data_IF_349890665520
#
_entry.id   IF_349890665520
#
_cell.length_a   1.000
_cell.length_b   1.000
_cell.length_c   1.000
_cell.angle_alpha   90.00
_cell.angle_beta   90.00
_cell.angle_gamma   90.00
#
_symmetry.space_group_name_H-M   'P 1'
#
loop_
_entity.id
_entity.type
_entity.pdbx_description
1 polymer ?
#
# COMPACT_ATOMS: atom_id res chain seq x y z
N UNK A 1 24.63 -9.00 -25.90
CA UNK A 1 23.76 -8.15 -24.87
C UNK A 1 25.23 -7.86 -23.59
N UNK A 2 25.12 -6.54 -23.41
CA UNK A 2 26.53 -6.45 -22.02
C UNK A 2 25.40 -6.66 -20.53
N UNK A 3 26.25 -7.71 -20.17
CA UNK A 3 25.84 -8.07 -18.97
C UNK A 3 26.17 -6.72 -17.93
N UNK A 4 25.59 -6.05 -17.16
CA UNK A 4 25.55 -5.31 -16.50
C UNK A 4 25.78 -5.78 -15.31
N UNK A 5 27.29 -6.08 -15.01
CA UNK A 5 27.74 -6.94 -13.73
C UNK A 5 27.17 -6.19 -12.36
N UNK A 6 26.40 -6.01 -11.15
CA UNK A 6 26.28 -5.12 -10.24
C UNK A 6 27.31 -5.76 -8.93
N UNK A 7 28.11 -4.93 -8.22
CA UNK A 7 29.06 -5.42 -7.53
C UNK A 7 28.56 -6.44 -6.42
N UNK A 8 29.38 -8.06 -6.78
CA UNK A 8 29.13 -8.66 -6.21
C UNK A 8 30.16 -8.67 -4.84
N UNK A 9 30.04 -9.16 -3.77
CA UNK A 9 31.07 -9.92 -2.59
C UNK A 9 31.07 -10.79 -2.46
N UNK A 10 32.03 -11.65 -2.29
CA UNK A 10 32.35 -13.00 -2.16
C UNK A 10 32.93 -13.64 -0.52
N UNK A 11 32.24 -13.81 0.27
CA UNK A 11 33.01 -13.94 1.55
C UNK A 11 34.80 -14.68 1.45
N UNK A 12 35.19 -14.93 2.64
CA UNK A 12 36.79 -14.89 1.41
C UNK A 12 36.37 -16.74 1.76
N UNK A 13 35.62 -17.40 2.37
CA UNK A 13 35.39 -19.04 2.67
C UNK A 13 34.41 -19.04 1.20
N UNK A 14 33.94 -18.82 0.40
CA UNK A 14 32.90 -19.09 -0.15
C UNK A 14 31.79 -18.94 0.27
N UNK A 15 30.97 -18.89 1.72
CA UNK A 15 30.42 -19.51 2.28
C UNK A 15 28.62 -18.79 2.04
N UNK A 16 29.06 -17.89 1.52
CA UNK A 16 27.80 -17.10 0.87
C UNK A 16 28.27 -15.42 0.43
N UNK A 17 27.33 -15.25 -0.88
CA UNK A 17 27.78 -14.47 -1.99
C UNK A 17 26.90 -13.64 -1.77
N UNK A 18 26.91 -11.94 -1.87
CA UNK A 18 26.10 -10.54 -2.39
C UNK A 18 25.72 -10.44 -3.26
N UNK A 19 24.85 -10.00 -3.84
CA UNK A 19 24.15 -9.80 -4.98
C UNK A 19 22.75 -8.42 -5.01
N UNK A 20 23.43 -7.71 -5.22
CA UNK A 20 22.11 -6.71 -6.08
C UNK A 20 20.97 -7.28 -6.86
N UNK A 21 19.94 -7.13 -6.35
CA UNK A 21 18.82 -7.82 -7.42
C UNK A 21 18.51 -6.80 -8.41
N UNK A 22 18.64 -7.69 -9.96
CA UNK A 22 18.53 -6.47 -10.91
C UNK A 22 16.79 -6.22 -11.13
N UNK A 23 16.09 -4.77 -11.81
CA UNK A 23 15.25 -4.92 -12.18
C UNK A 23 14.46 -5.85 -12.96
N UNK A 24 12.78 -6.27 -12.70
CA UNK A 24 12.14 -7.35 -13.65
C UNK A 24 12.34 -6.92 -14.82
N UNK A 25 12.97 -8.07 -15.75
CA UNK A 25 13.39 -8.29 -17.25
C UNK A 25 11.85 -8.52 -17.23
N UNK A 26 11.35 -8.09 -18.55
CA UNK A 26 10.17 -9.13 -19.23
C UNK A 26 8.90 -9.43 -18.26
N UNK A 27 8.89 -8.67 -17.15
CA UNK A 27 7.94 -8.56 -15.91
C UNK A 27 7.91 -10.64 -15.19
N UNK A 28 8.72 -10.77 -15.55
CA UNK A 28 8.96 -12.19 -14.80
C UNK A 28 9.89 -12.15 -13.68
N UNK A 29 9.62 -13.02 -12.65
CA UNK A 29 10.42 -13.14 -11.26
C UNK A 29 11.83 -13.33 -11.13
N UNK A 30 12.55 -12.65 -10.91
CA UNK A 30 14.09 -13.32 -11.10
C UNK A 30 14.03 -14.87 -10.37
N UNK A 31 14.10 -15.99 -11.06
CA UNK A 31 14.89 -17.10 -10.58
C UNK A 31 16.14 -16.58 -10.19
N UNK A 32 16.38 -16.82 -8.94
CA UNK A 32 18.18 -16.32 -7.95
C UNK A 32 18.83 -17.57 -7.72
N UNK A 33 19.99 -18.13 -9.29
CA UNK A 33 20.82 -19.05 -9.10
C UNK A 33 21.82 -18.14 -9.14
N UNK A 34 23.29 -19.24 -8.18
CA UNK A 34 24.28 -18.54 -8.20
C UNK A 34 25.05 -19.05 -9.74
N UNK A 35 25.94 -18.39 -10.26
CA UNK A 35 26.34 -18.95 -11.82
C UNK A 35 28.31 -18.54 -10.80
N UNK A 36 28.74 -19.46 -11.83
CA UNK A 36 30.40 -18.96 -11.81
C UNK A 36 30.52 -19.00 -13.03
N UNK A 37 31.48 -18.17 -13.81
CA UNK A 37 32.36 -17.97 -14.99
C UNK A 37 33.56 -17.99 -14.95
N UNK A 38 34.19 -19.15 -15.86
CA UNK A 38 35.28 -19.21 -16.04
C UNK A 38 35.56 -19.98 -17.41
N UNK A 39 36.52 -19.28 -17.74
CA UNK A 39 37.24 -19.23 -19.62
C UNK A 39 36.02 -19.39 -20.60
N UNK A 40 35.07 -18.67 -20.44
CA UNK A 40 34.04 -19.14 -21.14
C UNK A 40 32.93 -19.91 -21.19
N UNK A 41 32.79 -20.56 -20.09
CA UNK A 41 32.07 -21.64 -19.55
C UNK A 41 30.99 -20.63 -17.97
N UNK A 42 30.10 -21.42 -18.15
CA UNK A 42 29.02 -20.55 -17.52
C UNK A 42 28.55 -22.00 -16.58
N UNK A 43 28.67 -22.32 -15.13
CA UNK A 43 28.46 -23.08 -14.31
C UNK A 43 27.07 -22.35 -13.06
N UNK A 44 25.94 -23.03 -13.36
CA UNK A 44 25.24 -22.36 -12.15
C UNK A 44 24.38 -23.54 -11.39
N UNK A 45 23.81 -22.95 -10.27
CA UNK A 45 23.18 -23.55 -9.34
C UNK A 45 22.23 -24.31 -9.80
N UNK A 46 21.67 -25.66 -9.34
CA UNK A 46 20.08 -26.38 -9.71
C UNK A 46 19.22 -25.90 -8.82
N UNK A 47 19.36 -25.46 -7.90
CA UNK A 47 18.26 -24.99 -7.17
C UNK A 47 17.78 -23.51 -7.47
N UNK A 48 16.44 -23.19 -7.39
CA UNK A 48 15.59 -21.57 -8.08
C UNK A 48 14.98 -21.52 -6.78
N UNK A 49 16.10 -20.41 -6.32
CA UNK A 49 14.80 -19.60 -5.08
C UNK A 49 13.93 -18.53 -5.81
N UNK A 50 12.99 -18.25 -5.43
CA UNK A 50 12.58 -16.92 -5.81
C UNK A 50 12.65 -15.55 -5.35
N UNK A 51 13.00 -14.45 -5.61
CA UNK A 51 13.08 -13.25 -5.11
C UNK A 51 11.49 -12.25 -5.38
N UNK A 52 11.13 -12.29 -3.88
CA UNK A 52 9.85 -11.80 -3.80
C UNK A 52 10.21 -10.16 -3.31
N UNK A 53 9.77 -9.05 -4.01
CA UNK A 53 9.34 -7.79 -4.02
C UNK A 53 8.50 -7.84 -2.66
N UNK A 54 8.79 -6.74 -1.54
CA UNK A 54 7.67 -6.87 -0.56
C UNK A 54 7.05 -5.20 -0.34
N UNK A 55 5.93 -5.29 -0.48
CA UNK A 55 5.08 -4.02 0.50
C UNK A 55 5.00 -3.51 1.23
N UNK A 56 5.94 -2.79 1.98
CA UNK A 56 6.50 -2.07 3.10
C UNK A 56 5.53 -1.63 3.83
N UNK A 57 4.44 -0.55 3.51
CA UNK A 57 3.40 -0.12 4.34
C UNK A 57 2.25 0.75 3.08
N UNK A 58 1.70 0.91 3.79
CA UNK A 58 0.34 1.76 2.91
C UNK A 58 0.40 3.11 4.03
N UNK A 59 0.49 4.17 3.45
CA UNK A 59 0.00 5.46 3.92
C UNK A 59 -0.79 6.33 2.65
N UNK A 60 -2.38 7.07 3.84
CA UNK A 60 -2.78 6.21 4.64
C UNK A 60 -2.77 4.81 4.77
N UNK A 61 -3.47 4.38 6.02
CA UNK A 61 -3.83 3.19 6.43
C UNK A 61 -5.14 2.84 6.76
N UNK A 62 -6.18 4.09 6.58
CA UNK A 62 -7.49 4.08 6.36
C UNK A 62 -8.32 4.76 5.32
N UNK A 63 -9.35 4.61 5.27
CA UNK A 63 -10.14 5.75 4.13
C UNK A 63 -11.79 5.68 4.12
N UNK A 64 -12.45 5.72 3.41
CA UNK A 64 -13.85 5.74 3.58
C UNK A 64 -14.24 4.86 2.60
N UNK A 65 -15.52 3.80 3.01
CA UNK A 65 -16.17 3.14 2.32
C UNK A 65 -16.66 3.70 0.73
N UNK A 66 -16.91 4.79 0.50
CA UNK A 66 -16.82 5.66 -0.83
C UNK A 66 -15.62 4.98 -1.79
N UNK A 67 -14.73 5.15 -1.14
CA UNK A 67 -13.35 5.00 -1.73
C UNK A 67 -12.53 6.24 -2.18
N UNK A 68 -11.72 6.39 -2.86
CA UNK A 68 -11.07 7.70 -3.84
C UNK A 68 -9.89 8.09 -3.18
N UNK A 69 -9.40 7.58 -1.76
CA UNK A 69 -8.55 7.71 -0.77
C UNK A 69 -7.10 7.60 -1.79
N UNK A 70 -6.03 8.72 -1.77
CA UNK A 70 -4.69 8.14 -2.63
C UNK A 70 -3.96 7.37 -1.26
N UNK A 71 -3.71 6.30 -1.88
CA UNK A 71 -2.90 5.49 -0.96
C UNK A 71 -1.27 6.13 -1.50
N UNK A 72 -0.26 6.30 -1.03
CA UNK A 72 1.15 5.61 -0.78
C UNK A 72 1.48 4.40 -0.64
N UNK A 73 2.12 3.59 -1.32
CA UNK A 73 2.44 2.11 -0.73
C UNK A 73 4.27 2.35 -0.83
N UNK A 74 4.72 1.98 0.62
CA UNK A 74 6.22 2.06 0.24
C UNK A 74 6.81 0.24 -0.08
N UNK A 75 7.77 0.48 -0.73
CA UNK A 75 8.21 -1.05 -1.51
C UNK A 75 9.51 -0.88 -0.79
N UNK A 76 10.02 -2.14 -0.19
CA UNK A 76 10.90 -2.66 0.31
C UNK A 76 11.74 -3.19 -1.08
N UNK A 77 12.79 -1.99 -1.86
CA UNK A 77 13.26 -2.18 -2.99
C UNK A 77 13.10 -1.40 -4.13
N UNK A 78 14.14 -1.02 -5.07
CA UNK A 78 14.27 -0.27 -6.16
C UNK A 78 13.26 -1.23 -7.53
N UNK A 79 12.24 -1.09 -7.36
CA UNK A 79 11.50 -1.51 -8.97
C UNK A 79 11.16 -0.19 -9.74
N UNK A 80 11.77 0.34 -10.53
CA UNK A 80 11.33 0.82 -11.66
C UNK A 80 11.03 0.15 -12.79
N UNK A 81 9.76 -0.09 -13.55
CA UNK A 81 9.18 -0.72 -14.69
C UNK A 81 9.79 0.81 -15.59
N UNK A 82 10.93 0.54 -16.48
CA UNK A 82 11.20 1.50 -17.56
C UNK A 82 10.31 2.49 -18.01
N UNK A 83 9.94 3.31 -18.09
CA UNK A 83 8.80 4.11 -18.45
C UNK A 83 8.22 3.69 -19.60
N UNK A 84 9.18 3.49 -20.37
CA UNK A 84 8.68 3.08 -21.74
C UNK A 84 7.54 1.52 -21.67
N UNK A 85 7.74 0.40 -20.83
CA UNK A 85 7.09 -0.72 -20.97
C UNK A 85 5.33 0.03 -20.23
N UNK A 86 5.35 1.13 -19.74
CA UNK A 86 4.12 1.20 -18.72
C UNK A 86 3.58 2.50 -19.81
N UNK A 87 4.25 3.34 -20.74
CA UNK A 87 3.87 4.30 -21.40
C UNK A 87 2.28 4.47 -21.80
N UNK A 88 1.45 4.61 -21.14
CA UNK A 88 0.12 5.03 -21.39
C UNK A 88 -0.75 3.91 -21.04
N UNK A 89 -0.28 2.45 -20.42
CA UNK A 89 -1.54 1.91 -20.13
C UNK A 89 -1.14 0.61 -18.79
N UNK A 90 -1.15 0.70 -17.71
CA UNK A 90 -1.66 -0.33 -16.58
C UNK A 90 -0.82 -1.23 -16.43
N UNK A 91 0.08 -1.24 -16.32
CA UNK A 91 0.83 -2.83 -16.13
C UNK A 91 1.03 -2.97 -14.38
N UNK A 92 0.35 -2.14 -13.62
CA UNK A 92 0.73 -2.09 -12.18
C UNK A 92 -0.59 -1.78 -11.51
N UNK A 93 -1.31 -2.42 -10.15
CA UNK A 93 -2.74 -2.14 -10.13
C UNK A 93 -2.39 -2.76 -8.59
N UNK A 94 -3.02 -2.13 -7.92
CA UNK A 94 -3.08 -2.14 -6.49
C UNK A 94 -4.72 -3.50 -6.22
N UNK A 95 -4.10 -4.16 -5.97
CA UNK A 95 -5.20 -5.44 -5.60
C UNK A 95 -5.97 -5.85 -4.42
N UNK A 96 -7.30 -4.97 -4.09
CA UNK A 96 -7.82 -5.32 -2.89
C UNK A 96 -8.13 -6.99 -2.41
N UNK A 97 -7.64 -7.72 -1.32
CA UNK A 97 -8.64 -8.60 -1.19
C UNK A 97 -9.22 -8.77 -0.16
N UNK A 98 -10.37 -9.13 -0.15
CA UNK A 98 -11.47 -9.07 0.86
C UNK A 98 -12.28 -10.80 1.09
N UNK A 99 -12.19 -10.90 2.12
CA UNK A 99 -12.55 -12.98 1.93
C UNK A 99 -13.53 -12.50 3.53
N UNK A 100 -14.96 -12.86 3.18
CA UNK A 100 -16.05 -12.62 3.46
C UNK A 100 -16.95 -14.37 3.53
N UNK A 101 -16.81 -15.16 4.67
CA UNK A 101 -17.29 -16.58 4.62
C UNK A 101 -16.91 -17.29 3.44
N UNK A 102 -15.27 -17.28 3.24
CA UNK A 102 -14.50 -17.74 2.00
C UNK A 102 -15.32 -17.54 0.69
N UNK A 103 -15.81 -16.35 0.82
CA UNK A 103 -15.89 -15.85 -0.67
C UNK A 103 -14.94 -14.21 -0.78
N UNK A 104 -13.67 -15.23 -1.91
CA UNK A 104 -13.03 -13.70 -2.20
C UNK A 104 -13.65 -12.83 -3.08
N UNK A 105 -13.85 -11.57 -2.64
CA UNK A 105 -13.92 -10.33 -3.49
C UNK A 105 -12.39 -9.63 -3.57
N UNK A 106 -12.15 -9.54 -4.83
CA UNK A 106 -10.87 -8.71 -5.57
C UNK A 106 -11.26 -7.19 -6.58
N UNK A 107 -10.97 -6.50 -5.55
CA UNK A 107 -11.02 -5.24 -6.66
C UNK A 107 -9.77 -4.29 -7.35
N UNK A 108 -9.83 -3.88 -8.45
CA UNK A 108 -8.49 -3.49 -9.11
C UNK A 108 -8.82 -1.89 -9.40
N UNK A 109 -7.46 -1.32 -8.90
CA UNK A 109 -7.32 0.21 -9.06
C UNK A 109 -5.92 0.67 -9.57
N UNK A 110 -6.36 1.02 -11.01
CA UNK A 110 -5.35 1.43 -11.43
C UNK A 110 -3.87 2.80 -10.83
N UNK A 111 -2.55 2.52 -10.99
CA UNK A 111 -1.97 3.33 -10.72
C UNK A 111 -1.46 4.59 -11.02
N UNK A 112 -1.96 5.67 -9.64
CA UNK A 112 -2.16 6.83 -10.41
C UNK A 112 -0.51 7.34 -10.62
N UNK A 113 0.36 7.03 -10.08
CA UNK A 113 1.71 7.62 -9.92
C UNK A 113 2.75 6.60 -9.44
N UNK A 114 4.17 6.85 -10.07
CA UNK A 114 5.10 5.80 -9.59
C UNK A 114 6.61 6.58 -9.35
N UNK A 115 7.39 6.23 -8.38
CA UNK A 115 8.16 6.87 -8.13
C UNK A 115 9.56 6.41 -7.08
N UNK A 116 10.64 5.83 -7.94
CA UNK A 116 11.36 4.92 -6.96
C UNK A 116 10.70 3.97 -6.08
N UNK A 117 10.68 4.10 -4.86
CA UNK A 117 10.43 2.68 -3.90
C UNK A 117 8.91 3.02 -3.77
N UNK A 118 8.06 3.82 -4.65
CA UNK A 118 6.83 4.22 -3.86
C UNK A 118 5.76 4.22 -5.15
N UNK A 119 4.73 3.72 -4.94
CA UNK A 119 3.45 3.68 -5.72
C UNK A 119 2.42 4.64 -5.33
N UNK A 120 1.51 4.82 -6.02
CA UNK A 120 0.70 5.70 -5.82
C UNK A 120 -0.49 5.17 -6.32
N UNK A 121 -1.62 4.24 -5.40
CA UNK A 121 -3.06 3.99 -5.72
C UNK A 121 -4.20 4.89 -5.41
N UNK A 122 -5.26 5.02 -6.02
CA UNK A 122 -6.90 5.46 -5.47
C UNK A 122 -7.36 3.89 -4.85
N UNK A 123 -7.81 3.79 -3.59
CA UNK A 123 -8.62 3.11 -3.03
C UNK A 123 -9.81 2.57 -4.00
N UNK A 124 -10.10 1.65 -3.98
CA UNK A 124 -11.61 1.44 -4.53
C UNK A 124 -12.43 1.67 -4.05
N UNK A 125 -14.06 2.09 -4.35
CA UNK A 125 -15.69 1.75 -3.85
C UNK A 125 -15.86 0.36 -2.99
N UNK A 126 -15.94 0.30 -1.87
CA UNK A 126 -15.91 -0.78 -1.04
C UNK A 126 -16.95 -0.78 -0.32
N UNK A 127 -18.18 -0.65 -0.55
CA UNK A 127 -19.54 -0.45 0.97
C UNK A 127 -19.34 -1.38 1.62
N UNK A 128 -18.29 -1.49 2.52
CA UNK A 128 -17.91 -2.27 3.90
C UNK A 128 -17.20 -1.44 4.53
N UNK A 129 -17.61 -1.97 6.33
CA UNK A 129 -16.55 -1.33 7.28
C UNK A 129 -15.62 -2.53 7.87
N UNK A 130 -14.80 -1.63 8.07
CA UNK A 130 -13.46 -2.89 8.62
C UNK A 130 -12.21 -3.25 8.00
N UNK A 131 -11.30 -3.93 8.87
CA UNK A 131 -9.85 -4.18 8.33
C UNK A 131 -10.48 -5.15 7.37
N UNK A 132 -9.38 -4.73 5.71
CA UNK A 132 -8.83 -5.32 4.69
C UNK A 132 -7.27 -5.48 4.62
N UNK A 133 -7.25 -6.24 3.63
CA UNK A 133 -5.76 -6.89 2.71
C UNK A 133 -5.81 -6.49 1.55
N UNK A 134 -4.70 -5.11 1.93
CA UNK A 134 -4.63 -4.58 0.15
C UNK A 134 -2.78 -5.81 0.10
N UNK A 135 -3.45 -6.42 -1.55
CA UNK A 135 -1.91 -6.90 -1.63
C UNK A 135 -1.85 -6.13 -3.28
N UNK A 136 -0.60 -6.10 -3.71
CA UNK A 136 0.03 -5.32 -4.67
C UNK A 136 0.47 -6.67 -5.86
N UNK A 137 -0.04 -6.22 -6.97
CA UNK A 137 0.70 -6.87 -8.36
C UNK A 137 1.42 -6.07 -9.21
N UNK A 138 2.42 -6.41 -10.02
CA UNK A 138 2.69 -5.84 -10.86
C UNK A 138 2.48 -6.88 -11.90
N UNK A 139 1.41 -6.81 -12.69
CA UNK A 139 1.26 -7.63 -14.23
C UNK A 139 0.55 -6.85 -15.47
N UNK A 140 1.05 -6.81 -16.00
CA UNK A 140 0.17 -6.48 -17.30
C UNK A 140 -1.37 -7.28 -17.82
N UNK A 141 -1.85 -7.90 -16.90
CA UNK A 141 -3.06 -8.49 -17.03
C UNK A 141 -4.00 -8.46 -15.71
N UNK A 142 -5.42 -7.55 -15.71
CA UNK A 142 -6.46 -6.87 -14.91
C UNK A 142 -7.17 -8.61 -14.51
N UNK A 143 -7.30 -9.49 -14.78
CA UNK A 143 -8.51 -10.51 -14.70
C UNK A 143 -7.63 -11.98 -15.25
N UNK A 144 -6.79 -11.81 -16.20
CA UNK A 144 -6.28 -13.26 -16.60
C UNK A 144 -4.92 -14.18 -16.25
N UNK A 145 -4.11 -13.13 -15.63
CA UNK A 145 -2.79 -14.12 -15.57
C UNK A 145 -2.66 -13.85 -13.83
N UNK A 146 -1.53 -15.36 -13.24
CA UNK A 146 -1.25 -15.18 -12.00
C UNK A 146 -0.34 -13.89 -11.74
N UNK A 147 -0.78 -12.76 -10.76
CA UNK A 147 -0.95 -12.02 -10.57
C UNK A 147 1.43 -12.21 -10.15
N UNK A 148 2.36 -11.86 -10.71
CA UNK A 148 3.27 -11.50 -10.11
C UNK A 148 3.24 -10.53 -8.59
N UNK A 149 2.63 -11.03 -7.64
CA UNK A 149 2.60 -10.57 -6.32
C UNK A 149 3.34 -10.20 -5.60
N UNK A 150 3.41 -8.48 -5.49
CA UNK A 150 4.76 -8.07 -4.56
C UNK A 150 3.97 -8.99 -2.90
N UNK A 151 5.24 -9.83 -2.68
CA UNK A 151 4.55 -10.48 -0.48
C UNK A 151 4.81 -9.30 -0.46
N UNK A 152 3.86 -8.71 0.39
CA UNK A 152 3.49 -7.74 1.21
C UNK A 152 1.95 -7.10 1.36
N UNK A 153 1.32 -8.01 2.08
CA UNK A 153 -0.13 -7.80 2.68
C UNK A 153 0.60 -6.42 3.47
N UNK A 154 -0.89 -5.56 3.63
CA UNK A 154 -0.85 -4.74 4.42
C UNK A 154 -2.39 -4.15 4.62
N UNK A 155 -2.82 -4.30 5.94
CA UNK A 155 -4.05 -3.84 6.35
C UNK A 155 -4.37 -2.24 5.95
N UNK A 156 -5.52 -2.35 5.72
CA UNK A 156 -6.30 -0.85 5.76
C UNK A 156 -7.80 -0.69 6.03
N UNK A 157 -8.27 0.14 6.53
CA UNK A 157 -9.25 0.46 7.18
C UNK A 157 -10.10 0.97 6.07
N UNK A 158 -11.44 0.23 6.04
CA UNK A 158 -12.47 1.15 5.75
C UNK A 158 -13.56 1.39 6.90
N UNK A 159 -14.12 2.58 6.58
CA UNK A 159 -15.13 3.39 7.56
C UNK A 159 -15.89 3.90 7.03
N UNK A 160 -17.23 3.70 7.33
CA UNK A 160 -18.59 4.73 6.76
C UNK A 160 -18.57 6.42 7.16
N UNK A 161 -18.41 7.03 6.21
CA UNK A 161 -18.19 8.96 6.79
C UNK A 161 -19.25 8.90 7.83
N UNK A 162 -19.29 9.92 8.68
CA UNK A 162 -20.03 10.85 9.44
C UNK A 162 -20.95 11.09 8.91
N UNK A 163 -22.54 11.00 9.18
CA UNK A 163 -23.62 11.50 8.94
C UNK A 163 -24.50 12.31 10.32
N UNK A 164 -25.42 12.76 10.21
CA UNK A 164 -26.40 12.96 11.17
C UNK A 164 -25.53 13.90 11.71
N UNK A 165 -25.01 14.62 11.32
CA UNK A 165 -24.02 15.60 12.66
C UNK A 165 -24.90 16.62 13.01
N UNK A 166 -25.26 17.01 14.31
CA UNK A 166 -25.74 18.01 15.04
C UNK A 166 -24.78 18.58 15.91
N UNK A 167 -24.32 20.13 16.28
CA UNK A 167 -23.83 20.66 17.12
C UNK A 167 -24.36 21.72 18.33
N UNK A 168 -23.72 21.26 19.12
CA UNK A 168 -24.44 22.46 20.61
C UNK A 168 -23.06 22.66 21.32
N UNK A 169 -23.15 24.06 22.06
CA UNK A 169 -23.75 25.02 21.61
C UNK A 169 -23.64 25.46 20.27
N UNK A 170 -24.44 25.55 19.96
CA UNK A 170 -24.17 27.16 17.97
C UNK A 170 -24.41 28.37 17.83
N UNK A 171 -24.13 29.00 19.23
CA UNK A 171 -23.60 30.17 19.58
C UNK A 171 -22.60 30.59 20.90
N UNK A 172 -21.41 31.05 20.46
CA UNK A 172 -20.60 31.43 21.26
C UNK A 172 -19.56 33.11 20.95
N UNK A 173 -18.84 33.15 21.98
CA UNK A 173 -18.57 34.53 22.20
C UNK A 173 -17.37 34.60 20.90
N UNK A 174 -17.48 35.85 20.06
CA UNK A 174 -16.19 35.83 19.24
C UNK A 174 -14.26 36.17 19.42
N UNK A 175 -14.30 35.74 20.73
CA UNK A 175 -13.63 35.90 21.15
C UNK A 175 -13.38 34.40 21.78
N UNK A 176 -13.80 33.41 21.32
CA UNK A 176 -13.61 31.90 20.92
C UNK A 176 -13.94 31.08 22.10
N UNK A 177 -13.21 30.43 22.33
CA UNK A 177 -13.23 29.29 23.77
C UNK A 177 -14.45 28.56 24.02
N UNK A 178 -15.64 28.71 23.37
CA UNK A 178 -16.76 27.65 23.29
C UNK A 178 -16.12 26.31 23.08
N UNK A 179 -17.02 25.53 24.11
CA UNK A 179 -16.57 23.79 23.89
C UNK A 179 -17.53 23.57 23.22
N UNK A 180 -17.68 23.15 21.92
CA UNK A 180 -19.41 22.33 21.30
C UNK A 180 -19.04 20.78 21.23
N UNK A 181 -20.39 20.22 21.70
CA UNK A 181 -20.23 19.16 21.56
C UNK A 181 -21.04 18.77 19.81
N UNK A 182 -20.57 17.97 19.05
CA UNK A 182 -21.01 17.25 18.09
C UNK A 182 -21.69 15.70 18.18
N UNK A 183 -22.58 15.47 18.00
CA UNK A 183 -23.36 14.24 17.90
C UNK A 183 -24.00 14.01 16.59
N UNK A 184 -23.49 12.50 16.05
CA UNK A 184 -23.69 12.14 15.05
C UNK A 184 -23.45 10.61 14.98
N UNK A 185 -23.40 9.97 13.66
CA UNK A 185 -23.57 8.40 13.07
C UNK A 185 -21.96 8.13 12.77
N UNK A 186 -20.82 7.61 13.07
CA UNK A 186 -19.66 6.85 12.46
C UNK A 186 -19.00 8.03 12.53
N UNK A 187 -18.81 8.65 14.23
CA UNK A 187 -17.75 9.22 14.55
C UNK A 187 -16.59 8.79 14.88
N UNK A 188 -15.59 7.83 13.73
CA UNK A 188 -14.70 7.55 14.20
C UNK A 188 -13.37 8.10 14.57
N UNK A 189 -12.36 7.66 15.50
CA UNK A 189 -11.49 7.98 15.53
C UNK A 189 -10.58 6.91 16.15
N UNK A 190 -9.59 6.88 15.06
CA UNK A 190 -8.53 5.59 14.81
C UNK A 190 -7.52 6.10 16.01
N UNK A 191 -7.05 7.15 16.55
CA UNK A 191 -6.14 7.08 17.68
C UNK A 191 -4.71 7.68 17.00
N UNK A 192 -3.87 7.60 17.25
CA UNK A 192 -2.42 8.22 16.94
C UNK A 192 -1.56 7.29 16.17
N UNK A 193 -2.52 6.29 16.19
CA UNK A 193 -1.43 4.84 15.42
C UNK A 193 -1.44 4.55 14.04
N UNK A 194 -1.70 5.34 13.12
CA UNK A 194 -1.79 5.05 11.72
C UNK A 194 -2.94 6.12 10.71
N UNK A 195 -3.80 5.92 11.55
CA UNK A 195 -5.31 5.87 10.76
C UNK A 195 -5.76 7.68 10.66
N UNK A 196 -5.58 8.29 12.06
CA UNK A 196 -6.37 9.69 11.76
C UNK A 196 -7.55 10.28 12.62
N UNK A 197 -6.62 11.47 13.43
CA UNK A 197 -7.42 11.61 14.49
C UNK A 197 -8.88 12.30 14.06
N UNK A 198 -9.84 12.56 14.63
CA UNK A 198 -11.36 13.27 14.65
C UNK A 198 -10.88 14.86 15.12
N UNK A 199 -10.80 15.58 14.23
CA UNK A 199 -11.07 16.98 14.01
C UNK A 199 -12.17 17.89 13.39
N UNK A 200 -12.35 18.59 14.43
CA UNK A 200 -13.20 19.86 14.54
C UNK A 200 -13.06 20.30 13.35
N UNK A 201 -12.96 21.07 12.45
CA UNK A 201 -12.98 22.14 11.19
C UNK A 201 -13.88 23.28 11.29
N UNK A 202 -13.45 24.43 11.78
CA UNK A 202 -14.11 25.43 11.63
C UNK A 202 -13.41 26.40 10.35
N UNK A 203 -14.30 26.53 9.33
CA UNK A 203 -13.45 27.40 8.43
C UNK A 203 -12.27 26.32 7.83
N UNK A 204 -11.05 27.28 8.30
CA UNK A 204 -9.60 26.77 8.10
C UNK A 204 -8.81 26.38 9.20
N UNK A 205 -9.42 26.87 10.84
CA UNK A 205 -9.01 26.15 11.91
C UNK A 205 -9.63 25.07 12.31
N UNK A 206 -8.41 23.91 12.80
CA UNK A 206 -8.60 22.80 12.63
C UNK A 206 -8.74 22.30 14.47
N UNK A 207 -9.51 21.89 15.00
CA UNK A 207 -9.19 21.61 16.25
C UNK A 207 -9.49 20.51 16.78
N UNK A 208 -8.64 19.74 17.52
CA UNK A 208 -8.33 18.13 17.89
C UNK A 208 -9.78 17.89 18.51
N UNK A 209 -10.69 16.77 18.12
CA UNK A 209 -11.67 16.61 18.90
C UNK A 209 -11.36 15.73 19.90
N UNK A 210 -12.26 15.46 21.15
CA UNK A 210 -12.48 14.07 21.74
C UNK A 210 -13.73 13.43 22.01
N UNK A 211 -13.40 12.15 21.60
CA UNK A 211 -15.00 11.40 21.26
C UNK A 211 -14.92 10.80 22.50
N UNK A 212 -16.49 11.07 23.09
CA UNK A 212 -16.70 10.88 24.39
C UNK A 212 -17.63 9.45 24.55
N UNK A 213 -17.14 8.48 24.71
CA UNK A 213 -18.22 7.07 24.70
C UNK A 213 -17.72 6.31 24.00
N UNK A 214 -15.94 5.92 23.63
CA UNK A 214 -15.58 5.38 22.84
C UNK A 214 -14.75 4.35 24.35
N UNK A 215 -14.74 2.46 23.88
CA UNK A 215 -14.03 1.99 24.87
C UNK A 215 -13.57 1.03 23.82
N UNK A 216 -12.30 1.01 23.69
CA UNK A 216 -11.23 0.29 22.99
C UNK A 216 -10.68 0.39 21.76
N UNK A 217 -10.70 2.04 21.08
CA UNK A 217 -9.99 2.85 19.84
C UNK A 217 -11.12 2.66 18.52
N UNK A 218 -12.50 2.15 18.72
CA UNK A 218 -13.53 2.04 17.84
C UNK A 218 -14.09 2.44 18.80
N UNK A 219 -14.88 3.42 17.35
CA UNK A 219 -16.44 4.45 17.10
C UNK A 219 -16.35 4.03 15.89
#
# INVERSE_FOLDING_TARGET
GVSTATPTTVDTNGLFVVCAVPGLVNKQQPEVRVCLEHYGTTECSNEQSLFLYAALSVSPSLGPDTGGTLINVTLNGFYAPNEASCAGSGCVYCRLRRTIDGVETKTISPLVEFAGSSLVCRAPLLVVTGLITFSFSITGDPEGDPPQTLCGDTDYLYYTPPTGVTLGPSLGPITGGTVVTLTGMNLLDTGTSGGGQAVCRFGTNDVLATLSGCSGGFC
#
